data_IF_467546196274
#
_entry.id   IF_467546196274
#
_cell.length_a   1.000
_cell.length_b   1.000
_cell.length_c   1.000
_cell.angle_alpha   90.00
_cell.angle_beta   90.00
_cell.angle_gamma   90.00
#
_symmetry.space_group_name_H-M   'P 1'
#
loop_
_entity.id
_entity.type
_entity.pdbx_description
1 polymer ?
#
# COMPACT_ATOMS: atom_id res chain seq x y z
N UNK A 1 -18.52 -1.66 -46.93
CA UNK A 1 -18.39 -0.22 -45.79
C UNK A 1 -17.91 -0.83 -44.83
N UNK A 2 -16.98 0.17 -44.49
CA UNK A 2 -16.08 0.08 -42.95
C UNK A 2 -16.43 -0.27 -41.77
N UNK A 3 -16.21 -1.14 -41.07
CA UNK A 3 -16.58 -1.18 -39.23
C UNK A 3 -14.84 -1.40 -38.88
N UNK A 4 -13.92 -0.58 -38.51
CA UNK A 4 -12.55 -0.25 -37.93
C UNK A 4 -12.60 0.29 -36.75
N UNK A 5 -13.48 -0.14 -35.43
CA UNK A 5 -13.48 0.04 -34.37
C UNK A 5 -13.74 -0.86 -33.28
N UNK A 6 -13.05 -1.90 -33.02
CA UNK A 6 -12.76 -3.28 -31.69
C UNK A 6 -11.68 -3.62 -31.77
N UNK A 7 -10.03 -2.67 -31.94
CA UNK A 7 -8.73 -3.26 -31.66
C UNK A 7 -8.01 -2.46 -31.03
N UNK A 8 -8.48 -1.02 -30.71
CA UNK A 8 -7.49 -0.21 -30.12
C UNK A 8 -7.64 0.02 -28.66
N UNK A 9 -9.18 -0.94 -27.75
CA UNK A 9 -9.64 -0.61 -26.51
C UNK A 9 -8.70 -1.27 -25.57
N UNK A 10 -8.54 -2.51 -26.23
CA UNK A 10 -7.63 -3.60 -25.65
C UNK A 10 -6.22 -3.60 -24.73
N UNK A 11 -5.45 -2.85 -25.84
CA UNK A 11 -3.89 -2.49 -26.02
C UNK A 11 -3.69 -1.39 -24.87
N UNK A 12 -4.66 -0.45 -25.15
CA UNK A 12 -4.51 0.59 -23.87
C UNK A 12 -4.09 0.36 -23.10
N UNK A 13 -5.11 -0.24 -22.23
CA UNK A 13 -4.90 -0.64 -20.32
C UNK A 13 -3.98 -1.61 -20.07
N UNK A 14 -3.55 -2.36 -21.01
CA UNK A 14 -2.34 -2.74 -20.09
C UNK A 14 -0.82 -2.07 -20.25
N UNK A 15 -0.57 -1.27 -21.25
CA UNK A 15 0.42 -0.51 -21.09
C UNK A 15 0.26 0.64 -19.64
N UNK A 16 -1.10 1.33 -19.69
CA UNK A 16 -1.11 2.39 -18.76
C UNK A 16 -1.13 1.63 -16.84
N UNK A 17 -1.35 0.07 -17.17
CA UNK A 17 -0.79 -0.66 -15.57
C UNK A 17 0.37 -0.70 -15.61
N UNK A 18 1.14 -1.27 -16.44
CA UNK A 18 2.74 -1.47 -16.92
C UNK A 18 3.29 -0.19 -16.06
N UNK A 19 2.46 0.93 -16.53
CA UNK A 19 3.48 2.30 -16.52
C UNK A 19 3.59 2.34 -14.63
N UNK A 20 2.31 2.18 -14.27
CA UNK A 20 2.20 2.34 -12.79
C UNK A 20 2.94 1.06 -12.04
N UNK A 21 3.04 0.14 -12.58
CA UNK A 21 3.89 -1.25 -12.20
C UNK A 21 5.79 -0.66 -11.93
N UNK A 22 5.82 0.00 -13.03
CA UNK A 22 7.27 0.40 -13.37
C UNK A 22 7.52 1.36 -12.22
N UNK A 23 6.95 2.57 -12.32
CA UNK A 23 6.96 3.39 -11.49
C UNK A 23 6.74 2.88 -9.88
N UNK A 24 6.23 2.13 -9.08
CA UNK A 24 6.35 1.35 -7.99
C UNK A 24 7.50 0.64 -7.72
N UNK A 25 7.85 -0.02 -9.58
CA UNK A 25 9.52 -0.55 -9.10
C UNK A 25 10.52 0.43 -8.54
N UNK A 26 10.58 1.28 -9.64
CA UNK A 26 11.27 2.54 -9.72
C UNK A 26 11.24 3.10 -8.53
N UNK A 27 10.42 3.13 -7.49
CA UNK A 27 10.29 3.66 -6.46
C UNK A 27 10.58 2.96 -5.22
N UNK A 28 10.69 1.53 -5.48
CA UNK A 28 10.99 0.67 -4.50
C UNK A 28 12.68 0.34 -4.85
N UNK A 29 12.69 0.52 -6.27
CA UNK A 29 14.46 0.15 -5.91
C UNK A 29 15.53 1.63 -6.08
N UNK A 30 14.36 2.75 -6.06
CA UNK A 30 15.21 3.84 -5.05
C UNK A 30 15.40 4.01 -3.81
N UNK A 31 14.57 3.96 -3.04
CA UNK A 31 14.31 3.42 -1.74
C UNK A 31 15.11 2.21 -1.30
N UNK A 32 15.36 1.13 -1.82
CA UNK A 32 16.30 0.71 -1.39
C UNK A 32 17.65 0.87 -1.92
N UNK A 33 18.20 1.96 -2.96
CA UNK A 33 19.24 2.92 -3.37
C UNK A 33 19.60 3.54 -2.26
N UNK A 34 18.41 4.26 -1.31
CA UNK A 34 19.11 4.91 -0.14
C UNK A 34 19.70 4.58 0.40
N UNK A 35 19.64 3.10 0.62
CA UNK A 35 20.48 2.29 1.95
C UNK A 35 19.14 1.99 2.91
N UNK A 36 17.77 2.09 2.38
CA UNK A 36 16.61 1.71 3.49
C UNK A 36 16.28 0.24 3.32
N UNK A 37 16.67 -0.42 4.07
CA UNK A 37 16.36 -1.94 3.63
C UNK A 37 15.17 -2.39 3.26
N UNK A 38 14.71 -3.40 2.76
CA UNK A 38 13.61 -4.06 2.59
C UNK A 38 12.86 -4.14 4.24
N UNK A 39 13.52 -3.87 5.29
CA UNK A 39 12.72 -3.81 6.59
C UNK A 39 12.32 -2.60 6.89
N UNK A 40 13.31 -1.65 6.78
CA UNK A 40 13.27 -0.44 6.90
C UNK A 40 11.58 0.29 6.15
N UNK A 41 11.68 -0.39 4.64
CA UNK A 41 10.31 0.31 3.85
C UNK A 41 9.14 -0.40 4.65
N UNK A 42 9.10 -1.77 5.39
CA UNK A 42 8.34 -2.49 5.69
C UNK A 42 7.40 -1.56 6.80
N UNK A 43 8.26 -1.29 7.75
CA UNK A 43 8.50 -0.78 9.15
C UNK A 43 7.51 0.84 8.71
N UNK A 44 8.07 1.25 7.70
CA UNK A 44 7.48 2.41 7.51
C UNK A 44 6.20 2.07 7.13
N UNK A 45 5.70 1.55 5.97
CA UNK A 45 4.07 1.06 5.52
C UNK A 45 3.84 0.35 6.71
N UNK A 46 3.72 -0.28 7.41
CA UNK A 46 3.31 -0.74 8.88
C UNK A 46 2.97 0.21 9.54
N UNK A 47 4.08 1.34 9.43
CA UNK A 47 3.50 2.46 10.91
C UNK A 47 2.53 3.22 9.86
N UNK A 48 2.54 3.75 8.81
CA UNK A 48 1.77 3.92 8.00
C UNK A 48 0.36 3.91 7.60
N UNK A 49 0.01 2.60 7.90
CA UNK A 49 -0.97 1.17 8.56
C UNK A 49 -1.47 1.80 9.50
N UNK A 50 -0.81 2.00 10.72
CA UNK A 50 -1.42 2.14 12.15
C UNK A 50 -1.99 3.68 12.15
N UNK A 51 -1.17 4.34 11.13
CA UNK A 51 -1.75 5.75 10.99
C UNK A 51 -3.23 5.93 10.62
N UNK A 52 -3.37 5.00 8.94
CA UNK A 52 -4.30 4.91 8.95
C UNK A 52 -6.26 4.30 10.13
N UNK A 53 -5.64 3.70 10.89
CA UNK A 53 -6.31 2.44 11.51
C UNK A 53 -6.71 3.70 13.31
N UNK A 54 -5.94 4.68 13.02
CA UNK A 54 -6.16 6.05 14.05
C UNK A 54 -5.27 5.66 15.20
N UNK A 55 -4.09 5.07 15.39
CA UNK A 55 -3.56 4.28 16.44
C UNK A 55 -2.20 5.40 16.62
N UNK A 56 -2.28 5.95 17.87
CA UNK A 56 -1.50 6.74 18.71
C UNK A 56 -0.09 6.59 18.57
N UNK A 57 0.51 8.03 18.17
CA UNK A 57 2.36 7.48 18.30
C UNK A 57 2.84 6.65 19.63
N UNK A 58 2.21 6.84 20.80
CA UNK A 58 2.92 6.34 22.08
C UNK A 58 2.04 5.40 22.48
N UNK A 59 1.80 4.27 21.29
CA UNK A 59 1.08 2.63 21.36
C UNK A 59 1.93 2.04 21.17
N UNK A 60 1.75 1.00 22.28
CA UNK A 60 2.97 -0.38 22.03
C UNK A 60 2.68 -1.20 20.73
N UNK A 61 2.27 -1.03 19.68
CA UNK A 61 1.91 -1.43 18.29
C UNK A 61 3.04 -0.93 17.45
N UNK A 62 3.83 0.39 17.92
CA UNK A 62 4.72 1.00 17.03
C UNK A 62 5.82 1.27 17.33
N UNK A 63 5.87 0.62 19.01
CA UNK A 63 7.10 0.61 19.60
C UNK A 63 7.57 -1.40 19.45
N UNK A 64 6.59 -2.08 18.89
CA UNK A 64 6.96 -3.54 18.67
C UNK A 64 6.99 -3.78 17.56
N UNK A 65 7.66 -5.17 17.40
CA UNK A 65 8.38 -5.81 16.02
C UNK A 65 7.28 -5.91 14.50
N UNK A 66 7.96 -5.16 13.82
CA UNK A 66 7.56 -4.87 12.55
C UNK A 66 6.76 -6.40 12.17
N UNK A 67 5.72 -6.70 11.74
CA UNK A 67 5.31 -8.28 11.25
C UNK A 67 5.79 -8.21 9.72
N UNK A 68 5.86 -9.98 9.49
CA UNK A 68 7.18 -10.40 8.46
C UNK A 68 5.96 -9.95 7.15
N UNK A 69 4.56 -10.01 7.24
CA UNK A 69 3.43 -9.59 6.27
C UNK A 69 2.72 -8.67 6.81
N UNK A 70 2.40 -7.41 6.12
CA UNK A 70 1.79 -6.13 6.51
C UNK A 70 0.21 -6.57 5.96
N UNK A 71 0.18 -7.41 4.68
CA UNK A 71 -1.23 -7.72 4.14
C UNK A 71 -2.03 -8.74 4.81
N UNK A 72 -1.58 -9.05 6.31
CA UNK A 72 -2.10 -10.53 7.01
C UNK A 72 -3.13 -9.99 7.53
N UNK A 73 -4.44 -10.34 7.25
CA UNK A 73 -6.10 -10.16 7.69
C UNK A 73 -5.43 -10.36 9.52
N UNK A 74 -4.67 -10.52 10.01
CA UNK A 74 -4.36 -11.20 11.75
C UNK A 74 -4.42 -9.81 12.47
N UNK A 75 -3.40 -8.75 11.45
CA UNK A 75 -2.95 -7.18 12.40
C UNK A 75 -4.66 -6.60 12.45
N UNK A 76 -5.37 -6.71 11.09
CA UNK A 76 -6.61 -6.00 11.14
C UNK A 76 -7.63 -6.41 12.11
N UNK A 77 -7.56 -7.97 12.30
CA UNK A 77 -8.20 -8.57 13.37
C UNK A 77 -7.97 -8.01 14.81
N UNK A 78 -6.30 -7.72 15.05
CA UNK A 78 -6.14 -7.50 16.50
C UNK A 78 -6.38 -5.80 16.50
N UNK A 79 -5.94 -4.93 15.28
CA UNK A 79 -6.64 -3.95 15.50
C UNK A 79 -7.91 -3.39 15.85
N UNK A 80 -8.78 -4.12 15.82
CA UNK A 80 -10.26 -4.66 15.70
C UNK A 80 -10.46 -4.70 17.51
N UNK A 81 -9.91 -5.57 17.69
CA UNK A 81 -9.83 -6.23 18.67
C UNK A 81 -9.37 -5.08 19.46
N UNK A 82 -8.47 -4.36 19.83
CA UNK A 82 -8.37 -3.21 20.23
C UNK A 82 -8.78 -1.50 20.12
N UNK A 83 -10.35 -2.17 19.34
CA UNK A 83 -10.65 -0.87 19.52
C UNK A 83 -10.04 0.08 18.05
N UNK A 84 -9.23 -0.09 17.46
CA UNK A 84 -8.88 0.60 16.58
C UNK A 84 -9.85 0.32 14.83
N UNK A 85 -10.08 1.67 14.46
CA UNK A 85 -11.16 1.21 13.07
C UNK A 85 -10.14 2.24 11.82
N UNK A 86 -10.54 1.54 10.98
CA UNK A 86 -10.08 2.19 9.36
C UNK A 86 -10.73 3.40 9.41
N UNK A 87 -9.77 4.88 9.43
CA UNK A 87 -9.97 6.48 9.32
C UNK A 87 -10.81 5.58 7.97
N UNK A 88 -12.17 6.23 7.16
CA UNK A 88 -13.28 6.46 6.24
C UNK A 88 -12.27 7.65 5.73
N UNK A 89 -11.75 7.15 4.63
CA UNK A 89 -11.61 8.22 3.58
C UNK A 89 -12.78 8.55 3.25
N UNK A 90 -13.16 10.06 3.46
CA UNK A 90 -14.55 10.30 2.58
C UNK A 90 -13.70 10.59 1.38
N UNK A 91 -14.71 9.75 0.22
CA UNK A 91 -14.40 9.67 -0.79
C UNK A 91 -14.67 11.59 -1.35
N UNK A 92 -13.57 12.44 -2.39
CA UNK A 92 -13.29 13.29 -2.84
C UNK A 92 -14.61 13.30 -3.88
N UNK A 93 -15.33 14.12 -4.14
CA UNK A 93 -16.97 14.04 -4.17
C UNK A 93 -16.69 15.07 -5.72
#
# INVERSE_FOLDING_TARGET
>A
MKNKFTNDFLANTDDARAGKLSDIQQQLDELQNNGMTAMDIRTVLFNKMLDVYQVPSDHFLRDGETPERIDDPAIVVKLNKLGFTKKRRHQLH
#
